data_IF_618455430687
#
_entry.id   IF_618455430687
#
_cell.length_a   1.000
_cell.length_b   1.000
_cell.length_c   1.000
_cell.angle_alpha   90.00
_cell.angle_beta   90.00
_cell.angle_gamma   90.00
#
_symmetry.space_group_name_H-M   'P 1'
#
loop_
_entity.id
_entity.type
_entity.pdbx_description
1 polymer ?
#
# COMPACT_ATOMS: atom_id res chain seq x y z
N UNK A 1 21.53 18.04 -7.31
CA UNK A 1 20.92 16.87 -7.65
C UNK A 1 19.24 17.56 -8.14
N UNK A 2 19.03 17.48 -9.49
CA UNK A 2 17.60 17.83 -9.92
C UNK A 2 16.33 17.13 -9.24
N UNK A 3 15.59 17.16 -7.99
CA UNK A 3 14.37 16.87 -7.95
C UNK A 3 13.95 16.33 -9.36
N UNK A 4 13.56 14.90 -9.24
CA UNK A 4 12.72 14.49 -10.19
C UNK A 4 11.24 14.84 -10.52
N UNK A 5 10.28 15.92 -10.79
CA UNK A 5 9.50 16.37 -10.26
C UNK A 5 8.40 15.02 -11.10
N UNK A 6 7.91 14.19 -10.35
CA UNK A 6 6.92 13.17 -10.95
C UNK A 6 5.30 14.27 -10.84
N UNK A 7 4.99 13.28 -11.77
CA UNK A 7 3.50 14.06 -12.27
C UNK A 7 2.42 13.51 -11.09
N UNK A 8 2.67 12.63 -10.92
CA UNK A 8 1.62 11.93 -9.40
C UNK A 8 2.25 10.89 -8.30
N UNK A 9 1.91 11.26 -7.01
CA UNK A 9 2.07 10.15 -6.33
C UNK A 9 1.25 9.08 -5.66
N UNK A 10 1.61 7.67 -5.69
CA UNK A 10 0.34 6.47 -5.27
C UNK A 10 0.89 5.61 -4.86
N UNK A 11 0.69 5.47 -3.09
CA UNK A 11 0.63 4.50 -2.62
C UNK A 11 0.10 2.91 -3.27
N UNK A 12 0.77 2.29 -3.03
CA UNK A 12 0.45 0.26 -3.42
C UNK A 12 -0.06 0.02 -1.65
N UNK A 13 -1.53 -0.68 -2.36
CA UNK A 13 -2.06 -1.44 -0.75
C UNK A 13 -1.24 -2.77 -1.19
N UNK A 14 -0.87 -3.46 0.33
CA UNK A 14 -0.52 -4.22 0.79
C UNK A 14 -1.16 -5.93 -0.69
N UNK A 15 -2.40 -5.52 -0.92
CA UNK A 15 -3.26 -6.51 -1.67
C UNK A 15 -2.75 -6.41 -3.37
N UNK A 16 -2.39 -5.29 -3.63
CA UNK A 16 -1.52 -4.85 -4.83
C UNK A 16 0.07 -5.91 -4.75
N UNK A 17 0.61 -5.39 -3.48
CA UNK A 17 1.67 -6.05 -3.30
C UNK A 17 1.63 -7.37 -3.51
N UNK A 18 1.20 -8.18 -2.86
CA UNK A 18 0.63 -9.44 -2.63
C UNK A 18 0.46 -9.80 -4.45
N UNK A 19 -0.30 -9.71 -5.37
CA UNK A 19 -0.53 -9.12 -5.99
C UNK A 19 0.76 -9.11 -7.17
N UNK A 20 1.63 -8.09 -6.77
CA UNK A 20 3.23 -8.26 -7.83
C UNK A 20 3.69 -9.05 -7.58
N UNK A 21 4.41 -9.81 -5.96
CA UNK A 21 4.70 -10.73 -5.85
C UNK A 21 4.76 -12.23 -6.39
N UNK A 22 4.08 -12.45 -6.06
CA UNK A 22 3.09 -14.02 -6.50
C UNK A 22 2.47 -14.28 -8.06
N UNK A 23 3.42 -14.78 -8.87
CA UNK A 23 3.30 -14.99 -10.59
C UNK A 23 1.73 -15.89 -10.33
N UNK A 24 1.10 -17.06 -9.29
CA UNK A 24 0.49 -17.57 -9.31
C UNK A 24 -0.99 -16.89 -9.39
N UNK A 25 -0.72 -15.50 -8.36
CA UNK A 25 -2.13 -14.77 -8.56
C UNK A 25 -2.92 -14.55 -9.44
N UNK A 26 -4.41 -14.88 -9.53
CA UNK A 26 -5.25 -14.75 -10.79
C UNK A 26 -4.97 -13.22 -11.25
N UNK A 27 -4.21 -12.03 -10.18
CA UNK A 27 -4.80 -10.54 -10.86
C UNK A 27 -3.50 -10.20 -10.95
N UNK A 28 -2.08 -11.25 -10.84
CA UNK A 28 -0.96 -10.58 -11.05
C UNK A 28 -0.46 -9.90 -12.35
N UNK A 29 -1.20 -10.24 -13.79
CA UNK A 29 -0.71 -9.52 -14.66
C UNK A 29 -1.45 -8.31 -14.66
N UNK A 30 -2.34 -7.73 -14.17
CA UNK A 30 -3.29 -6.72 -14.09
C UNK A 30 -2.29 -5.70 -13.22
N UNK A 31 -1.90 -6.39 -12.09
CA UNK A 31 -1.66 -5.76 -11.12
C UNK A 31 -0.14 -5.17 -11.66
N UNK A 32 0.94 -5.81 -12.65
CA UNK A 32 2.10 -5.47 -13.16
C UNK A 32 1.52 -4.55 -14.78
N UNK A 33 0.38 -5.08 -15.36
CA UNK A 33 -0.08 -3.99 -16.24
C UNK A 33 0.02 -2.39 -16.04
N UNK A 34 -0.97 -2.65 -14.70
CA UNK A 34 -1.50 -1.03 -14.05
C UNK A 34 0.08 -0.28 -13.42
N UNK A 35 0.68 -1.15 -12.81
CA UNK A 35 2.06 -0.53 -12.32
C UNK A 35 2.77 -0.13 -13.57
N UNK A 36 2.86 -0.82 -14.87
CA UNK A 36 3.84 -0.15 -15.54
C UNK A 36 2.62 1.51 -16.29
N UNK A 37 1.17 1.29 -16.33
CA UNK A 37 1.05 2.20 -16.94
C UNK A 37 1.21 3.36 -16.13
N UNK A 38 1.45 3.46 -15.07
CA UNK A 38 1.53 4.49 -13.83
C UNK A 38 3.30 4.80 -14.17
N UNK A 39 3.72 4.08 -13.84
CA UNK A 39 5.17 4.49 -14.39
C UNK A 39 5.15 4.72 -15.42
N UNK A 40 4.37 4.54 -16.80
CA UNK A 40 4.94 5.66 -18.05
C UNK A 40 4.12 6.71 -17.88
N UNK A 41 3.33 7.09 -17.41
CA UNK A 41 2.45 8.08 -17.14
C UNK A 41 3.51 9.10 -16.26
N UNK A 42 4.67 8.61 -15.59
CA UNK A 42 5.47 9.37 -14.65
C UNK A 42 5.37 9.83 -13.18
N UNK A 43 4.14 9.04 -12.53
CA UNK A 43 3.92 8.42 -11.21
C UNK A 43 4.93 7.90 -10.55
N UNK A 44 5.09 8.33 -9.36
CA UNK A 44 6.18 7.91 -8.27
C UNK A 44 4.92 6.63 -7.42
N UNK A 45 5.78 5.46 -7.10
CA UNK A 45 5.09 4.37 -6.91
C UNK A 45 5.62 4.12 -5.16
N UNK A 46 4.59 4.24 -4.55
CA UNK A 46 5.68 4.35 -2.97
C UNK A 46 4.64 3.47 -1.82
N UNK A 47 5.42 2.54 -1.11
CA UNK A 47 5.09 1.83 -0.08
C UNK A 47 5.18 2.49 1.08
N UNK A 48 4.04 2.42 2.00
CA UNK A 48 3.65 2.97 3.56
C UNK A 48 4.33 1.40 4.27
N UNK A 49 4.78 1.81 5.57
CA UNK A 49 5.47 1.05 6.34
C UNK A 49 4.41 -0.56 7.16
N UNK A 50 3.31 -0.05 7.31
CA UNK A 50 1.93 -0.54 6.84
C UNK A 50 1.79 -1.58 6.14
N UNK A 51 2.05 -1.91 5.21
CA UNK A 51 2.07 -2.29 4.00
C UNK A 51 2.86 -3.63 4.41
N UNK A 52 4.14 -3.52 5.01
CA UNK A 52 4.98 -4.32 4.83
C UNK A 52 4.78 -5.46 6.31
N UNK A 53 4.38 -4.89 7.15
CA UNK A 53 3.68 -5.05 8.54
C UNK A 53 2.68 -5.96 7.79
N UNK A 54 1.68 -6.37 7.13
CA UNK A 54 0.53 -6.70 6.81
C UNK A 54 1.12 -7.27 5.65
N UNK A 55 1.95 -7.03 4.89
CA UNK A 55 2.49 -8.54 4.13
C UNK A 55 3.14 -9.47 4.75
N UNK A 56 4.14 -8.98 5.66
CA UNK A 56 4.54 -9.99 6.49
C UNK A 56 3.78 -10.87 7.06
N UNK A 57 2.45 -10.32 8.10
CA UNK A 57 1.59 -11.46 8.62
C UNK A 57 1.20 -12.24 7.24
N UNK A 58 0.51 -11.84 5.92
CA UNK A 58 0.25 -12.81 5.44
C UNK A 58 1.07 -13.90 4.69
N UNK A 59 2.42 -13.68 4.56
CA UNK A 59 3.48 -14.29 4.39
C UNK A 59 4.04 -15.04 4.93
N UNK A 60 4.23 -14.73 6.17
CA UNK A 60 4.41 -16.02 7.28
C UNK A 60 3.35 -16.59 7.70
N UNK A 61 2.03 -16.62 7.59
CA UNK A 61 1.21 -16.84 8.49
C UNK A 61 0.80 -18.75 7.78
N UNK A 62 0.80 -19.18 8.68
CA UNK A 62 0.70 -20.79 8.13
C UNK A 62 -0.69 -21.28 7.15
N UNK A 63 0.03 -21.56 6.32
CA UNK A 63 -0.53 -22.24 5.06
C UNK A 63 -2.26 -22.50 5.37
N UNK A 64 -2.60 -23.42 6.37
CA UNK A 64 -3.96 -23.87 7.25
C UNK A 64 -4.46 -22.67 7.80
N UNK A 65 -4.18 -21.30 8.05
CA UNK A 65 -4.45 -20.11 8.10
C UNK A 65 -4.64 -19.49 7.13
N UNK A 66 -4.51 -19.60 6.01
CA UNK A 66 -4.73 -18.88 4.57
C UNK A 66 -3.86 -17.72 4.22
N UNK A 67 -2.35 -18.47 4.93
CA UNK A 67 -1.12 -17.51 5.06
C UNK A 67 0.02 -18.04 3.14
N UNK A 68 1.00 -17.62 3.41
CA UNK A 68 2.04 -18.35 2.63
C UNK A 68 3.03 -19.76 3.43
N UNK A 69 3.08 -19.51 4.68
CA UNK A 69 4.24 -20.33 5.46
C UNK A 69 5.29 -20.54 4.63
N UNK A 70 5.70 -18.94 4.25
CA UNK A 70 7.00 -18.82 4.29
C UNK A 70 8.11 -18.79 5.81
N UNK A 71 9.08 -18.98 5.72
CA UNK A 71 9.81 -19.08 7.24
C UNK A 71 10.49 -17.28 6.84
N UNK A 72 10.68 -16.77 8.52
CA UNK A 72 11.24 -15.43 7.78
C UNK A 72 12.06 -14.89 6.95
N UNK A 73 13.27 -15.59 7.00
CA UNK A 73 14.04 -15.47 5.90
C UNK A 73 13.56 -15.86 4.39
N UNK A 74 13.11 -16.52 3.87
CA UNK A 74 11.96 -16.10 2.61
C UNK A 74 11.04 -14.83 2.69
N UNK A 75 10.28 -14.25 3.52
CA UNK A 75 9.55 -13.48 3.46
C UNK A 75 10.77 -11.99 3.80
N UNK A 76 11.69 -11.91 4.54
CA UNK A 76 12.38 -10.77 4.48
C UNK A 76 12.96 -10.89 3.17
N UNK A 77 13.19 -11.49 2.56
CA UNK A 77 13.85 -11.05 0.85
C UNK A 77 12.91 -11.29 0.05
N UNK A 78 11.48 -11.40 0.17
CA UNK A 78 10.37 -10.93 -0.39
C UNK A 78 10.36 -9.17 -0.27
N UNK A 79 10.33 -8.74 1.07
CA UNK A 79 10.08 -7.44 1.46
C UNK A 79 11.33 -6.77 0.71
N UNK A 80 12.61 -6.98 1.25
CA UNK A 80 13.52 -6.34 0.55
C UNK A 80 13.23 -6.16 -1.14
N UNK A 81 13.09 -7.24 -1.78
CA UNK A 81 12.64 -7.14 -3.41
C UNK A 81 11.56 -5.64 -3.43
N UNK A 82 10.61 -5.91 -2.52
CA UNK A 82 9.88 -4.58 -2.69
C UNK A 82 10.57 -3.48 -2.37
N UNK A 83 10.71 -3.20 -1.25
CA UNK A 83 11.87 -1.94 -1.47
C UNK A 83 13.17 -1.52 -1.96
N UNK A 84 13.40 -2.54 -3.18
CA UNK A 84 14.83 -2.20 -4.09
C UNK A 84 13.51 -1.56 -5.57
N UNK A 85 12.32 -2.04 -5.83
CA UNK A 85 11.45 -1.89 -6.49
C UNK A 85 10.51 -0.76 -6.66
N UNK A 86 10.31 -0.17 -5.18
CA UNK A 86 9.38 0.77 -4.69
C UNK A 86 9.98 2.07 -3.47
N UNK A 87 9.23 2.93 -3.57
CA UNK A 87 9.92 3.95 -2.67
C UNK A 87 9.13 3.77 -1.81
N UNK A 88 9.92 3.69 -0.26
CA UNK A 88 9.19 2.93 0.96
C UNK A 88 9.97 4.32 1.36
N UNK A 89 8.71 5.08 2.39
CA UNK A 89 8.51 6.20 3.35
C UNK A 89 8.60 5.88 4.57
N UNK A 90 9.04 6.68 5.48
CA UNK A 90 8.77 6.50 6.83
C UNK A 90 7.44 6.93 7.35
N UNK A 91 7.36 6.68 8.28
CA UNK A 91 5.83 7.33 8.84
C UNK A 91 5.91 8.66 8.96
N UNK A 92 5.01 9.72 8.86
CA UNK A 92 5.00 11.30 8.72
C UNK A 92 5.32 12.01 10.15
N UNK A 93 5.65 12.59 10.79
CA UNK A 93 5.59 13.28 12.15
C UNK A 93 3.87 13.68 12.02
N UNK A 94 3.55 13.51 13.32
CA UNK A 94 2.33 13.33 13.94
C UNK A 94 1.08 12.82 13.34
N UNK A 95 1.66 10.99 13.03
CA UNK A 95 0.97 10.36 12.09
C UNK A 95 -0.12 9.77 13.16
N UNK A 96 0.12 9.80 14.57
CA UNK A 96 -1.17 8.91 15.16
C UNK A 96 -2.14 10.20 15.62
N UNK A 97 -1.70 11.64 15.42
CA UNK A 97 -2.76 12.39 15.84
C UNK A 97 -3.60 12.67 14.51
N UNK A 98 -2.83 12.28 13.38
CA UNK A 98 -3.94 12.72 12.14
C UNK A 98 -4.79 11.36 11.73
N UNK A 99 -4.13 10.51 12.15
CA UNK A 99 -4.87 9.28 12.41
C UNK A 99 -5.63 9.48 12.96
N UNK A 100 -5.79 9.40 14.51
CA UNK A 100 -7.04 9.80 15.15
C UNK A 100 -8.14 10.85 14.63
N UNK A 101 -7.50 11.95 14.36
CA UNK A 101 -8.60 13.06 13.62
C UNK A 101 -9.46 12.48 12.45
N UNK A 102 -8.96 11.93 11.44
CA UNK A 102 -9.20 11.13 10.44
C UNK A 102 -10.19 9.83 11.38
N UNK A 103 -9.76 8.87 12.20
CA UNK A 103 -10.90 8.04 12.29
C UNK A 103 -12.21 8.70 13.15
N UNK A 104 -11.92 9.92 14.15
CA UNK A 104 -13.12 10.58 14.71
C UNK A 104 -13.94 11.83 13.30
N UNK A 105 -13.37 12.12 12.41
CA UNK A 105 -14.25 13.10 11.06
C UNK A 105 -14.54 12.00 10.65
N UNK A 106 -14.77 10.72 10.07
CA UNK A 106 -14.77 9.94 9.02
C UNK A 106 -15.56 8.89 10.00
N UNK A 107 -15.83 8.95 11.26
CA UNK A 107 -16.89 7.79 12.21
C UNK A 107 -16.20 6.60 11.94
N UNK A 108 -14.70 6.19 11.93
CA UNK A 108 -14.29 4.84 11.42
C UNK A 108 -14.44 3.75 12.46
N UNK A 109 -14.73 2.86 12.50
CA UNK A 109 -15.14 1.85 13.37
C UNK A 109 -14.34 0.90 13.36
N UNK A 110 -13.93 -0.15 13.95
CA UNK A 110 -13.35 -1.49 13.85
C UNK A 110 -12.07 -1.64 12.95
N UNK A 111 -12.10 -2.49 12.18
CA UNK A 111 -11.06 -3.53 11.17
C UNK A 111 -10.75 -1.59 10.26
N UNK A 112 -11.94 -1.37 9.78
CA UNK A 112 -11.73 0.08 8.71
C UNK A 112 -10.07 0.83 9.55
N UNK A 113 -9.72 1.10 10.66
CA UNK A 113 -9.18 1.92 11.37
C UNK A 113 -7.76 1.76 10.74
N UNK A 114 -7.53 0.59 9.82
CA UNK A 114 -6.04 0.11 9.30
C UNK A 114 -6.26 0.91 8.28
N UNK A 115 -7.26 1.26 7.30
CA UNK A 115 -7.17 1.43 6.20
C UNK A 115 -7.02 3.30 6.25
N UNK A 116 -7.79 3.97 7.44
CA UNK A 116 -7.70 5.13 7.55
C UNK A 116 -5.78 5.69 8.20
N UNK A 117 -5.18 4.52 8.77
CA UNK A 117 -3.64 4.98 8.70
C UNK A 117 -3.01 4.99 7.54
N UNK A 118 -3.58 4.53 6.69
CA UNK A 118 -2.78 4.41 5.10
C UNK A 118 -3.25 5.91 4.64
N UNK A 119 -4.68 6.15 5.08
CA UNK A 119 -4.44 7.73 4.66
C UNK A 119 -4.15 8.59 4.97
N UNK A 120 -4.05 8.76 6.52
CA UNK A 120 -3.08 9.60 7.23
C UNK A 120 -1.47 9.58 6.87
N UNK A 121 -1.26 8.54 6.20
CA UNK A 121 0.25 7.99 5.80
C UNK A 121 0.37 9.06 4.51
N UNK A 122 -0.64 8.80 3.68
CA UNK A 122 -0.88 9.71 2.44
C UNK A 122 -1.04 11.09 2.53
N UNK A 123 -1.94 11.31 3.59
CA UNK A 123 -1.64 13.06 4.12
C UNK A 123 -0.78 13.66 4.45
N UNK A 124 0.12 13.15 5.54
CA UNK A 124 1.37 13.13 5.71
C UNK A 124 2.82 13.20 4.97
N UNK A 125 2.73 12.89 3.50
CA UNK A 125 3.43 12.82 2.60
C UNK A 125 2.88 13.55 1.26
N UNK A 126 2.06 13.65 1.14
CA UNK A 126 1.20 14.58 -0.10
C UNK A 126 1.21 13.33 -1.15
N UNK A 127 0.22 12.87 -0.44
CA UNK A 127 0.28 10.90 -1.64
C UNK A 127 -1.07 11.73 -2.46
N UNK A 128 -1.09 11.38 -3.57
CA UNK A 128 -2.44 11.83 -4.66
C UNK A 128 -3.33 10.80 -4.57
N UNK A 129 -2.87 9.27 -4.43
CA UNK A 129 -3.82 8.09 -4.41
C UNK A 129 -3.37 6.92 -4.05
N UNK A 130 -4.04 6.09 -4.18
CA UNK A 130 -3.86 5.03 -3.34
C UNK A 130 -4.45 3.42 -4.69
N UNK A 131 -3.47 2.59 -5.11
CA UNK A 131 -3.56 1.74 -5.86
C UNK A 131 -3.97 0.07 -5.16
N UNK A 132 -5.77 0.12 -5.31
CA UNK A 132 -6.28 -1.16 -4.61
C UNK A 132 -6.67 -2.47 -5.65
N UNK A 133 -6.87 -3.31 -4.92
CA UNK A 133 -8.13 -4.44 -5.18
C UNK A 133 -9.46 -4.28 -4.45
N UNK A 134 -9.32 -3.46 -3.62
CA UNK A 134 -10.49 -3.21 -2.93
C UNK A 134 -11.41 -1.49 -2.64
N UNK A 135 -11.46 -1.15 -3.90
CA UNK A 135 -11.98 0.37 -3.68
C UNK A 135 -12.89 0.58 -2.70
N UNK A 136 -13.94 0.11 -2.21
CA UNK A 136 -14.57 0.36 -1.21
C UNK A 136 -14.49 0.20 0.10
N UNK A 137 -13.11 -0.46 0.53
CA UNK A 137 -12.89 0.19 1.75
C UNK A 137 -12.29 1.07 1.84
N UNK A 138 -12.50 1.81 0.73
CA UNK A 138 -11.21 3.38 1.06
C UNK A 138 -12.75 4.51 0.40
N UNK A 139 -13.99 4.10 0.08
CA UNK A 139 -15.11 5.17 -0.38
C UNK A 139 -15.69 6.38 0.56
N UNK A 140 -15.14 6.21 1.58
CA UNK A 140 -15.32 7.06 3.15
C UNK A 140 -14.68 8.27 2.88
N UNK A 141 -13.51 8.02 2.40
CA UNK A 141 -12.54 9.17 2.81
C UNK A 141 -12.22 9.70 0.80
N UNK A 142 -13.25 10.60 1.07
CA UNK A 142 -13.50 11.21 -0.35
C UNK A 142 -12.50 12.05 -1.16
N UNK A 143 -11.54 12.84 0.21
CA UNK A 143 -10.13 12.81 -0.34
C UNK A 143 -9.50 12.42 -1.05
N UNK A 144 -9.46 10.87 -1.10
CA UNK A 144 -8.34 10.14 -1.20
C UNK A 144 -8.31 9.71 -3.19
N UNK A 145 -7.83 10.19 -4.11
CA UNK A 145 -7.60 9.19 -4.85
C UNK A 145 -7.78 7.64 -5.08
N UNK A 146 -8.85 6.82 -5.12
CA UNK A 146 -8.49 5.56 -5.55
C UNK A 146 -8.76 5.00 -6.83
N UNK A 147 -7.79 4.43 -7.13
CA UNK A 147 -7.09 3.60 -8.12
C UNK A 147 -7.67 2.16 -8.43
N UNK A 148 -8.70 1.50 -8.80
CA UNK A 148 -8.75 0.19 -8.87
C UNK A 148 -7.72 -0.61 -9.62
N UNK A 149 -7.38 -1.78 -9.46
CA UNK A 149 -6.98 -2.77 -10.43
C UNK A 149 -7.93 -3.04 -11.28
#
# INVERSE_FOLDING_TARGET
MKSASYKCRILLDTNVLLEYLDRSRSKHLLVINRIRCLREKGCELLIAPQCLYELWVVLTRPRENNGYGFSPKVASAYIRQLEETFVLEQDPPQMSQTWLDLCVRYEVIGRQAHDARLVAWMKGHGVDGILTLNPSDFSRFWDVLVIPI
#
